data_IF_882554498535
#
_entry.id   IF_882554498535
#
_cell.length_a   1.000
_cell.length_b   1.000
_cell.length_c   1.000
_cell.angle_alpha   90.00
_cell.angle_beta   90.00
_cell.angle_gamma   90.00
#
_symmetry.space_group_name_H-M   'P 1'
#
loop_
_entity.id
_entity.type
_entity.pdbx_description
1 polymer ?
#
# COMPACT_ATOMS: atom_id res chain seq x y z
N UNK A 1 -14.50 -10.59 -0.65
CA UNK A 1 -13.42 -9.81 -1.46
C UNK A 1 -14.09 -8.28 -2.05
N UNK A 2 -13.63 -7.43 -2.02
CA UNK A 2 -14.19 -6.02 -2.88
C UNK A 2 -14.02 -5.87 -4.05
N UNK A 3 -14.50 -5.10 -4.97
CA UNK A 3 -14.02 -5.05 -6.33
C UNK A 3 -12.86 -3.72 -6.17
N UNK A 4 -12.96 -3.00 -5.42
CA UNK A 4 -11.77 -1.75 -5.08
C UNK A 4 -10.48 -2.82 -4.26
N UNK A 5 -10.55 -3.39 -3.64
CA UNK A 5 -9.54 -3.66 -3.07
C UNK A 5 -8.95 -4.93 -3.99
N UNK A 6 -9.74 -5.91 -4.72
CA UNK A 6 -8.95 -6.43 -6.02
C UNK A 6 -8.18 -5.65 -6.90
N UNK A 7 -8.85 -4.30 -7.34
CA UNK A 7 -8.11 -3.02 -8.36
C UNK A 7 -6.86 -2.74 -7.31
N UNK A 8 -6.24 -2.43 -5.87
CA UNK A 8 -5.35 -1.67 -5.23
C UNK A 8 -4.58 -2.74 -5.57
N UNK A 9 -4.91 -4.31 -4.79
CA UNK A 9 -3.64 -5.52 -4.77
C UNK A 9 -3.13 -6.15 -6.22
N UNK A 10 -4.19 -5.46 -6.98
CA UNK A 10 -3.59 -5.72 -8.56
C UNK A 10 -2.28 -4.78 -8.83
N UNK A 11 -2.55 -3.53 -8.31
CA UNK A 11 -2.05 -2.29 -8.84
C UNK A 11 -0.65 -2.42 -7.32
N UNK A 12 -0.50 -3.08 -6.65
CA UNK A 12 0.11 -2.89 -5.60
C UNK A 12 1.17 -3.89 -6.25
N UNK A 13 1.05 -5.25 -7.03
CA UNK A 13 1.66 -6.59 -7.74
C UNK A 13 2.34 -5.93 -8.88
N UNK A 14 1.74 -5.08 -9.50
CA UNK A 14 2.28 -4.16 -10.76
C UNK A 14 3.40 -3.82 -10.64
N UNK A 15 3.25 -2.79 -9.50
CA UNK A 15 4.40 -1.71 -8.71
C UNK A 15 5.31 -2.59 -8.14
N UNK A 16 5.43 -4.10 -7.67
CA UNK A 16 6.35 -4.73 -6.98
C UNK A 16 7.85 -3.94 -7.61
N UNK A 17 8.45 -3.49 -8.87
CA UNK A 17 9.42 -3.41 -8.92
C UNK A 17 10.07 -2.61 -8.79
N UNK A 18 8.92 -1.48 -8.33
CA UNK A 18 9.37 0.07 -7.82
C UNK A 18 9.58 -0.21 -6.37
N UNK A 19 8.93 -0.77 -5.53
CA UNK A 19 9.00 -0.97 -4.31
C UNK A 19 10.38 -2.01 -3.97
N UNK A 20 10.67 -2.82 -4.91
CA UNK A 20 12.09 -3.33 -5.21
C UNK A 20 13.02 -2.78 -5.04
N UNK A 21 12.86 -1.47 -5.93
CA UNK A 21 14.19 -0.62 -6.45
C UNK A 21 14.38 0.38 -5.34
N UNK A 22 13.23 0.75 -4.77
CA UNK A 22 13.44 1.25 -3.21
C UNK A 22 13.87 0.22 -2.02
N UNK A 23 14.10 -0.59 -2.06
CA UNK A 23 14.39 -1.71 -0.96
C UNK A 23 13.07 -1.78 0.22
N UNK A 24 12.20 -1.55 -0.64
CA UNK A 24 10.64 -1.48 0.17
C UNK A 24 10.19 -2.77 0.16
N UNK A 25 9.60 -3.63 1.28
CA UNK A 25 9.00 -4.82 1.48
C UNK A 25 7.22 -4.15 1.50
N UNK A 26 6.49 -5.17 0.76
CA UNK A 26 5.33 -4.90 0.98
C UNK A 26 4.52 -5.98 1.66
N UNK A 27 3.31 -5.41 2.47
CA UNK A 27 3.12 -6.68 3.31
C UNK A 27 0.95 -5.45 3.36
N UNK A 28 0.68 -6.81 2.82
CA UNK A 28 -1.10 -6.37 3.18
C UNK A 28 -1.76 -7.64 3.95
N UNK A 29 -3.10 -6.66 4.69
CA UNK A 29 -3.49 -7.38 5.12
C UNK A 29 -5.34 -7.47 5.10
N UNK A 30 -5.79 -8.39 4.96
CA UNK A 30 -7.52 -8.29 5.31
C UNK A 30 -8.03 -8.90 6.39
N UNK A 31 -9.06 -9.04 6.57
CA UNK A 31 -9.57 -9.19 7.87
C UNK A 31 -10.49 -11.05 6.91
N UNK A 32 -10.36 -11.32 5.36
CA UNK A 32 -10.89 -12.46 5.14
C UNK A 32 -10.02 -13.75 5.42
N UNK A 33 -10.63 -14.59 4.99
CA UNK A 33 -9.83 -16.10 6.00
C UNK A 33 -8.57 -16.52 4.67
N UNK A 34 -7.81 -17.31 4.89
CA UNK A 34 -7.15 -17.70 4.03
C UNK A 34 -7.39 -18.37 2.94
N UNK A 35 -8.58 -19.15 2.97
CA UNK A 35 -9.12 -19.77 2.12
C UNK A 35 -9.44 -18.83 1.27
N UNK A 36 -10.23 -17.87 1.78
CA UNK A 36 -10.59 -16.72 0.79
C UNK A 36 -9.64 -15.71 -0.09
N UNK A 37 -8.47 -15.94 0.76
CA UNK A 37 -7.36 -15.61 0.18
C UNK A 37 -6.61 -16.61 -1.08
N UNK A 38 -6.32 -17.36 -0.98
CA UNK A 38 -6.32 -18.44 -2.11
C UNK A 38 -7.42 -18.19 -3.44
N UNK A 39 -8.26 -17.81 -3.27
CA UNK A 39 -9.44 -18.36 -4.14
C UNK A 39 -9.20 -16.75 -4.91
N UNK A 40 -9.03 -15.10 -4.18
CA UNK A 40 -8.77 -13.92 -4.82
C UNK A 40 -7.75 -13.68 -5.51
N UNK A 41 -6.47 -14.45 -5.26
CA UNK A 41 -5.38 -14.45 -5.67
C UNK A 41 -4.99 -14.39 -7.00
N UNK A 42 -6.02 -15.59 -7.41
CA UNK A 42 -6.18 -15.63 -9.00
C UNK A 42 -6.83 -14.25 -9.99
N UNK A 43 -7.73 -13.80 -9.23
CA UNK A 43 -8.71 -12.59 -9.81
C UNK A 43 -7.72 -11.42 -9.48
N UNK A 44 -6.90 -11.16 -8.39
CA UNK A 44 -6.21 -10.25 -8.62
C UNK A 44 -4.71 -10.27 -9.65
N UNK A 45 -4.35 -11.62 -9.67
CA UNK A 45 -3.31 -11.48 -11.06
C UNK A 45 -4.85 -11.03 -12.31
N UNK A 46 -5.50 -11.45 -12.45
CA UNK A 46 -6.14 -11.57 -14.00
C UNK A 46 -6.46 -10.06 -14.23
N UNK A 47 -6.93 -9.04 -13.02
CA UNK A 47 -6.88 -7.87 -12.93
C UNK A 47 -5.91 -7.28 -13.01
N UNK A 48 -4.55 -7.24 -12.39
CA UNK A 48 -3.37 -7.08 -12.99
C UNK A 48 -3.46 -6.90 -14.14
N UNK A 49 -3.16 -7.83 -15.27
CA UNK A 49 -3.00 -7.94 -16.68
C UNK A 49 -3.94 -6.80 -17.53
N UNK A 50 -4.70 -6.73 -16.54
CA UNK A 50 -5.95 -5.32 -17.18
C UNK A 50 -5.63 -3.97 -17.06
N UNK A 51 -4.41 -3.71 -16.23
CA UNK A 51 -3.80 -2.63 -15.49
C UNK A 51 -3.48 -2.09 -16.69
N UNK A 52 -3.37 -0.49 -17.21
CA UNK A 52 -2.73 -0.30 -18.75
C UNK A 52 -1.87 0.87 -17.62
N UNK A 53 -0.35 0.96 -16.95
CA UNK A 53 0.68 1.77 -16.54
C UNK A 53 0.31 2.72 -17.69
N UNK A 54 -0.26 4.09 -16.94
CA UNK A 54 0.60 5.10 -18.23
C UNK A 54 1.92 5.14 -18.27
N UNK A 55 2.42 5.10 -19.03
CA UNK A 55 3.96 5.12 -19.87
C UNK A 55 4.35 6.33 -19.86
N UNK A 56 5.05 7.25 -18.96
CA UNK A 56 5.77 8.54 -18.46
C UNK A 56 6.72 8.65 -19.70
N UNK A 57 7.57 7.39 -19.69
CA UNK A 57 8.94 7.53 -20.63
C UNK A 57 9.26 6.09 -21.27
N UNK A 58 10.01 6.06 -22.20
CA UNK A 58 10.86 4.79 -22.87
C UNK A 58 11.22 3.95 -21.91
N UNK A 59 11.69 4.37 -20.14
CA UNK A 59 11.83 3.48 -19.26
C UNK A 59 10.76 2.66 -19.02
N UNK A 60 9.72 3.14 -18.49
CA UNK A 60 8.35 2.94 -18.52
C UNK A 60 8.02 1.34 -19.38
N UNK A 61 8.43 1.88 -20.31
CA UNK A 61 7.48 0.60 -21.81
C UNK A 61 8.49 -0.22 -21.22
N UNK A 62 9.91 -0.10 -21.12
CA UNK A 62 10.72 -1.30 -20.56
C UNK A 62 10.01 -2.24 -19.39
N UNK A 63 10.23 -1.62 -18.21
CA UNK A 63 9.81 -1.65 -16.93
C UNK A 63 8.34 -2.21 -16.98
N UNK A 64 7.09 -1.64 -18.15
CA UNK A 64 6.16 -2.52 -18.02
C UNK A 64 6.00 -4.03 -18.40
N UNK A 65 7.22 -4.28 -19.50
CA UNK A 65 6.90 -5.40 -20.26
C UNK A 65 7.72 -6.13 -19.35
N UNK A 66 8.85 -6.01 -18.61
CA UNK A 66 9.27 -7.09 -17.13
C UNK A 66 8.23 -7.01 -16.48
N UNK A 67 6.99 -5.91 -16.05
CA UNK A 67 6.02 -6.03 -14.95
C UNK A 67 4.88 -7.57 -15.43
N UNK A 68 5.25 -8.20 -16.80
CA UNK A 68 4.17 -8.54 -17.51
C UNK A 68 3.86 -10.39 -16.39
N UNK A 69 4.94 -10.15 -15.72
CA UNK A 69 4.91 -12.16 -15.32
C UNK A 69 5.53 -11.96 -13.73
N UNK A 70 5.07 -10.84 -12.97
CA UNK A 70 4.99 -10.56 -11.56
C UNK A 70 3.29 -11.00 -11.37
N UNK A 71 3.48 -12.22 -10.38
CA UNK A 71 2.21 -12.33 -9.88
C UNK A 71 2.47 -11.74 -8.30
N UNK A 72 1.14 -11.94 -7.61
CA UNK A 72 0.92 -11.73 -5.85
C UNK A 72 2.58 -12.06 -5.43
N UNK A 73 3.68 -11.50 -5.40
CA UNK A 73 4.71 -12.03 -4.50
C UNK A 73 4.63 -11.89 -3.05
N UNK A 74 3.96 -10.81 -2.84
CA UNK A 74 4.14 -10.05 -1.47
C UNK A 74 3.08 -10.78 -0.43
N UNK A 75 3.61 -10.80 0.81
CA UNK A 75 2.65 -11.28 2.11
C UNK A 75 1.12 -10.92 1.78
N UNK A 76 -0.06 -11.43 1.97
CA UNK A 76 -1.32 -11.18 2.17
C UNK A 76 -1.72 -11.94 3.75
N UNK A 77 -1.43 -11.14 4.61
CA UNK A 77 -2.14 -11.68 5.84
C UNK A 77 -3.69 -11.82 6.14
N UNK A 78 -4.03 -13.10 6.46
CA UNK A 78 -4.73 -13.27 7.09
C UNK A 78 -5.88 -12.97 8.55
N UNK A 79 -5.70 -12.10 8.86
CA UNK A 79 -6.22 -11.08 10.29
C UNK A 79 -7.64 -11.96 10.37
N UNK A 80 -8.20 -12.78 10.16
CA UNK A 80 -9.65 -12.97 10.68
C UNK A 80 -10.47 -12.62 12.01
N UNK A 81 -9.54 -13.11 13.23
CA UNK A 81 -9.71 -12.69 14.56
C UNK A 81 -9.51 -11.08 14.69
N UNK A 82 -8.99 -10.38 13.93
CA UNK A 82 -8.54 -8.86 14.24
C UNK A 82 -7.76 -8.36 15.06
N UNK A 83 -6.70 -9.55 15.26
CA UNK A 83 -5.61 -8.87 16.26
C UNK A 83 -4.51 -7.89 15.82
N UNK A 84 -3.82 -8.12 14.11
CA UNK A 84 -3.66 -6.79 13.96
C UNK A 84 -4.59 -5.78 13.85
N UNK A 85 -5.18 -5.86 12.79
CA UNK A 85 -6.60 -4.67 12.72
C UNK A 85 -6.60 -3.40 14.29
N UNK A 86 -6.92 -4.58 15.13
CA UNK A 86 -6.67 -3.92 16.75
C UNK A 86 -5.50 -3.55 16.85
N UNK A 87 -4.50 -3.81 16.98
CA UNK A 87 -3.16 -3.23 17.32
C UNK A 87 -2.75 -2.08 16.20
N UNK A 88 -3.36 -2.16 15.30
CA UNK A 88 -3.12 -0.89 14.35
C UNK A 88 -4.24 0.54 14.53
N UNK A 89 -5.09 -0.04 14.82
CA UNK A 89 -6.64 0.66 15.11
C UNK A 89 -7.33 0.89 13.91
N UNK A 90 -7.55 -0.25 12.98
CA UNK A 90 -7.83 -0.14 11.73
C UNK A 90 -9.18 -0.22 11.55
N UNK A 91 -10.27 0.08 12.46
CA UNK A 91 -11.42 -0.17 12.65
C UNK A 91 -12.18 0.70 11.88
N UNK A 92 -13.25 0.48 11.34
CA UNK A 92 -14.29 1.50 11.38
C UNK A 92 -15.00 1.78 12.01
N UNK A 93 -15.12 3.68 12.03
CA UNK A 93 -15.61 4.57 13.04
C UNK A 93 -17.37 3.40 13.66
N UNK A 94 -17.83 3.01 13.35
CA UNK A 94 -19.13 1.82 13.83
C UNK A 94 -18.73 0.26 13.94
N UNK A 95 -17.27 0.04 13.93
CA UNK A 95 -17.19 -1.03 14.48
C UNK A 95 -17.19 -1.13 16.01
N UNK A 96 -17.31 -2.34 16.86
CA UNK A 96 -17.68 -2.31 18.33
C UNK A 96 -16.16 -3.11 18.82
N UNK A 97 -15.35 -2.89 18.86
CA UNK A 97 -13.65 -3.71 18.97
C UNK A 97 -14.18 -4.82 19.93
N UNK A 98 -14.64 -4.60 20.34
CA UNK A 98 -14.59 -5.42 22.35
C UNK A 98 -16.12 -7.20 21.99
N UNK A 99 -16.93 -6.88 21.19
CA UNK A 99 -17.97 -7.75 21.16
C UNK A 99 -18.29 -8.99 20.79
N UNK A 100 -16.99 -9.32 20.04
CA UNK A 100 -16.94 -10.99 18.67
C UNK A 100 -17.84 -10.70 18.38
N UNK A 101 -18.70 -9.88 17.75
CA UNK A 101 -20.21 -9.70 16.96
C UNK A 101 -20.30 -8.02 16.41
N UNK A 102 -19.50 -8.31 15.22
CA UNK A 102 -19.31 -7.42 14.31
C UNK A 102 -21.06 -7.07 14.05
N UNK A 103 -22.17 -6.59 14.60
CA UNK A 103 -23.04 -7.08 14.16
C UNK A 103 -23.21 -6.78 12.32
N UNK A 104 -24.71 -6.51 11.86
CA UNK A 104 -24.17 -6.10 10.31
C UNK A 104 -23.43 -4.98 10.27
N UNK A 105 -22.13 -4.40 10.84
CA UNK A 105 -21.77 -3.37 10.91
C UNK A 105 -20.34 -4.45 10.14
N UNK A 106 -19.99 -4.58 8.58
CA UNK A 106 -18.68 -4.55 7.68
C UNK A 106 -17.57 -4.79 8.80
N UNK A 107 -17.61 -6.27 8.58
CA UNK A 107 -16.04 -7.23 8.44
C UNK A 107 -14.82 -6.81 7.90
N UNK A 108 -15.17 -5.42 7.37
CA UNK A 108 -14.01 -4.73 6.89
C UNK A 108 -13.04 -4.01 7.59
N UNK A 109 -11.87 -3.89 7.52
CA UNK A 109 -10.85 -2.72 7.77
C UNK A 109 -11.24 -1.66 7.57
N UNK A 110 -10.84 -0.06 7.92
CA UNK A 110 -10.38 1.21 6.76
C UNK A 110 -9.32 1.18 6.16
N UNK A 111 -9.49 1.28 5.03
CA UNK A 111 -8.46 1.41 3.81
C UNK A 111 -7.08 2.20 4.51
N UNK A 112 -6.26 1.80 5.49
CA UNK A 112 -4.74 2.27 5.70
C UNK A 112 -3.40 1.80 5.16
N UNK A 113 -2.79 2.81 5.06
CA UNK A 113 -1.33 1.86 4.76
C UNK A 113 -0.28 3.04 5.46
N UNK A 114 0.70 1.85 6.40
CA UNK A 114 1.28 2.31 7.50
C UNK A 114 2.79 2.12 6.20
N UNK A 115 3.76 3.64 6.81
CA UNK A 115 5.04 3.32 6.20
C UNK A 115 5.99 3.44 7.33
N UNK A 116 6.24 2.45 7.12
CA UNK A 116 7.65 2.22 8.56
C UNK A 116 9.09 1.97 8.01
N UNK A 117 9.72 2.29 9.05
CA UNK A 117 11.04 2.42 8.64
C UNK A 117 11.90 1.41 9.17
N UNK A 118 13.26 1.45 8.62
CA UNK A 118 13.90 0.07 9.01
C UNK A 118 14.41 -0.09 10.76
N UNK A 119 13.79 1.54 11.28
CA UNK A 119 13.72 1.32 13.07
C UNK A 119 12.76 0.60 13.27
N UNK A 120 11.70 0.44 12.66
CA UNK A 120 10.59 -0.08 13.27
C UNK A 120 9.75 1.06 13.99
N UNK A 121 9.84 1.95 13.00
CA UNK A 121 8.83 3.36 13.67
C UNK A 121 7.65 3.50 12.57
N UNK A 122 6.76 3.78 12.80
CA UNK A 122 6.25 4.41 11.89
C UNK A 122 5.95 5.87 11.47
N UNK A 123 6.64 5.83 9.87
CA UNK A 123 7.02 7.32 9.63
C UNK A 123 5.72 8.14 9.18
N UNK A 124 4.72 7.23 8.40
CA UNK A 124 3.42 7.67 7.90
C UNK A 124 2.60 7.04 8.17
N UNK A 125 0.54 7.31 8.08
CA UNK A 125 0.38 6.74 8.32
C UNK A 125 -1.03 7.44 6.91
N UNK A 126 -1.19 6.38 6.05
CA UNK A 126 -2.84 7.27 5.12
C UNK A 126 -3.73 6.61 5.79
N UNK A 127 -4.92 6.93 5.71
CA UNK A 127 -6.44 6.59 5.86
C UNK A 127 -7.32 6.74 4.83
N UNK A 128 -8.10 6.19 4.06
CA UNK A 128 -9.00 6.38 2.90
C UNK A 128 -10.34 5.41 3.47
N UNK A 129 -11.40 6.41 3.34
CA UNK A 129 -12.50 5.78 3.05
C UNK A 129 -12.78 4.84 2.31
N UNK A 130 -13.81 3.82 2.89
CA UNK A 130 -14.02 2.52 2.64
C UNK A 130 -14.14 2.22 1.06
N UNK A 131 -14.68 3.39 0.13
CA UNK A 131 -15.33 3.61 -0.73
C UNK A 131 -13.97 4.59 -2.42
N UNK A 132 -12.88 5.18 -1.65
CA UNK A 132 -12.69 5.20 -2.23
C UNK A 132 -10.59 4.35 -2.55
N UNK A 133 -10.19 4.22 -3.27
CA UNK A 133 -9.43 3.90 -3.71
C UNK A 133 -7.97 4.72 -3.31
N UNK A 134 -6.71 3.92 -2.87
CA UNK A 134 -5.42 4.39 -2.33
C UNK A 134 -4.83 5.30 -3.77
N UNK A 135 -4.28 6.11 -3.39
CA UNK A 135 -3.08 6.19 -4.75
C UNK A 135 -1.57 6.18 -4.44
N UNK A 136 -1.26 5.58 -5.69
CA UNK A 136 -0.02 4.84 -5.03
C UNK A 136 1.20 5.25 -5.37
N UNK A 137 0.99 6.18 -6.65
CA UNK A 137 1.94 7.26 -7.17
C UNK A 137 2.19 8.29 -5.54
N UNK A 138 0.97 8.32 -4.81
CA UNK A 138 1.51 9.54 -3.62
C UNK A 138 2.33 8.66 -2.82
N UNK A 139 1.81 7.22 -2.62
CA UNK A 139 2.48 6.40 -1.74
C UNK A 139 4.23 6.08 -2.47
N UNK A 140 4.03 6.33 -3.37
CA UNK A 140 5.79 5.98 -3.93
C UNK A 140 6.64 7.60 -3.58
N UNK A 141 5.67 8.41 -3.55
CA UNK A 141 6.21 9.94 -3.56
C UNK A 141 6.47 10.12 -2.31
N UNK A 142 5.97 9.61 -1.00
CA UNK A 142 6.26 9.80 0.02
C UNK A 142 7.45 8.81 0.81
N UNK A 143 7.76 7.66 -0.33
CA UNK A 143 8.67 6.69 0.10
C UNK A 143 9.86 6.90 -0.17
N UNK A 144 9.81 7.99 -1.33
CA UNK A 144 11.03 8.66 -1.76
C UNK A 144 11.20 9.86 -0.95
N UNK A 145 10.45 10.60 -0.85
CA UNK A 145 10.69 12.14 0.40
C UNK A 145 10.94 11.40 1.39
N UNK A 146 10.87 10.30 2.40
CA UNK A 146 11.45 9.82 3.64
C UNK A 146 12.93 9.23 3.11
N UNK A 147 13.08 8.78 2.24
CA UNK A 147 14.36 7.74 2.26
C UNK A 147 15.52 9.50 2.09
N UNK A 148 14.96 10.03 1.24
CA UNK A 148 15.69 11.53 0.43
C UNK A 148 15.80 12.09 2.34
N UNK A 149 14.61 12.34 2.89
CA UNK A 149 15.32 13.28 3.73
C UNK A 149 16.13 12.58 5.34
N UNK A 150 15.80 11.10 5.10
CA UNK A 150 16.41 10.36 6.09
C UNK A 150 18.20 10.37 5.70
N UNK A 151 18.56 10.28 4.27
CA UNK A 151 19.95 10.03 3.96
C UNK A 151 20.56 11.01 3.92
N UNK A 152 19.81 12.52 3.80
CA UNK A 152 20.91 13.62 3.56
C UNK A 152 20.12 15.03 4.06
N UNK A 153 19.55 14.35 5.40
CA UNK A 153 19.08 15.60 6.50
C UNK A 153 18.11 16.81 5.55
N UNK A 154 17.63 16.46 5.01
CA UNK A 154 16.63 17.36 4.01
C UNK A 154 15.10 17.53 4.47
N UNK A 155 14.48 18.91 4.55
CA UNK A 155 12.85 18.58 3.91
C UNK A 155 12.52 18.79 2.49
N UNK A 156 11.37 17.93 2.21
CA UNK A 156 10.67 17.91 0.72
C UNK A 156 9.65 19.09 0.75
N UNK A 157 9.60 20.20 0.27
CA UNK A 157 8.43 21.22 0.59
C UNK A 157 7.35 20.52 -0.42
N UNK A 158 6.03 21.13 -0.32
CA UNK A 158 5.22 20.96 -0.76
C UNK A 158 4.47 20.29 -2.23
N UNK A 159 4.11 19.32 -2.67
CA UNK A 159 3.83 19.21 -3.43
C UNK A 159 5.28 18.14 -4.06
N UNK A 160 6.10 18.18 -3.97
CA UNK A 160 7.65 17.93 -4.04
C UNK A 160 7.37 16.64 -5.20
N UNK A 161 8.47 16.37 -6.21
CA UNK A 161 8.11 14.85 -6.99
C UNK A 161 10.06 14.77 -6.74
N UNK A 162 10.22 13.53 -6.71
CA UNK A 162 11.96 13.26 -7.28
C UNK A 162 12.56 13.81 -8.01
N UNK A 163 13.17 14.35 -7.76
CA UNK A 163 14.45 15.43 -8.80
C UNK A 163 13.83 16.62 -8.46
N UNK A 164 12.93 17.69 -7.84
CA UNK A 164 12.57 19.06 -7.24
C UNK A 164 13.76 19.37 -6.38
N UNK A 165 13.79 20.40 -6.21
CA UNK A 165 14.55 21.47 -4.95
C UNK A 165 13.94 20.99 -3.57
N UNK A 166 14.91 20.72 -2.63
CA UNK A 166 14.81 20.56 -1.57
C UNK A 166 15.03 21.69 -0.47
N UNK A 167 14.36 21.66 0.77
CA UNK A 167 14.86 22.54 1.70
C UNK A 167 16.21 22.24 2.35
N UNK A 168 16.88 22.93 2.37
CA UNK A 168 18.05 22.59 3.60
C UNK A 168 18.00 23.21 4.88
N UNK A 169 17.92 22.72 5.67
CA UNK A 169 17.51 23.05 6.84
C UNK A 169 18.91 22.98 7.73
N UNK A 170 19.68 23.95 8.48
CA UNK A 170 20.74 23.80 9.19
C UNK A 170 20.08 23.43 10.53
N UNK A 171 19.39 23.33 11.13
CA UNK A 171 18.63 23.37 12.25
C UNK A 171 17.35 21.89 12.45
N UNK A 172 17.93 20.79 11.76
CA UNK A 172 17.09 19.90 11.87
C UNK A 172 17.77 18.66 12.39
#
# INVERSE_FOLDING_TARGET
FTPVCTTELAQVAKLQPEFKKRNVKVIALSTDSLEDHNEWIPDINRYKDKIKIKEKSTLDKIISNFSKNTDVDFPLISDENFEVASLYGMYHPNAEPNTGSFGNASKATIRSVFIIDPSKKIQTILVYPKNIGRNFDEIIRIIDALQLSAKYKVSTPANWKMGDPVIVSNDI
#
